data_IF_256143400049
#
_entry.id   IF_256143400049
#
_cell.length_a   1.000
_cell.length_b   1.000
_cell.length_c   1.000
_cell.angle_alpha   90.00
_cell.angle_beta   90.00
_cell.angle_gamma   90.00
#
_symmetry.space_group_name_H-M   'P 1'
#
loop_
_entity.id
_entity.type
_entity.pdbx_description
1 polymer ?
#
# COMPACT_ATOMS: atom_id res chain seq x y z
N UNK A 1 -59.94 -5.55 2.98
CA UNK A 1 -58.70 -6.40 4.03
C UNK A 1 -58.76 -7.61 4.20
N UNK A 2 -57.62 -8.34 3.53
CA UNK A 2 -57.57 -9.59 3.42
C UNK A 2 -57.69 -10.24 2.04
N UNK A 3 -56.29 -11.23 1.68
CA UNK A 3 -56.09 -11.98 1.08
C UNK A 3 -54.86 -12.28 0.38
N UNK A 4 -54.00 -12.79 1.36
CA UNK A 4 -52.98 -12.98 0.20
C UNK A 4 -52.55 -13.72 -1.35
N UNK A 5 -52.19 -13.56 -2.07
CA UNK A 5 -52.04 -14.13 -2.88
C UNK A 5 -50.25 -14.33 -3.70
N UNK A 6 -49.22 -15.67 -3.61
CA UNK A 6 -48.03 -15.37 -3.75
C UNK A 6 -48.03 -15.28 -5.89
N UNK A 7 -47.16 -14.00 -6.28
CA UNK A 7 -47.09 -14.02 -7.25
C UNK A 7 -45.87 -15.36 -8.01
N UNK A 8 -45.67 -15.69 -9.21
CA UNK A 8 -45.62 -17.10 -9.66
C UNK A 8 -44.00 -16.63 -10.06
N UNK A 9 -42.84 -17.01 -10.14
CA UNK A 9 -41.80 -17.72 -10.86
C UNK A 9 -42.13 -17.68 -12.46
N UNK A 10 -41.84 -16.84 -12.66
CA UNK A 10 -41.63 -16.96 -14.48
C UNK A 10 -40.05 -16.85 -14.72
N UNK A 11 -39.67 -18.05 -14.79
CA UNK A 11 -38.37 -18.20 -15.66
C UNK A 11 -38.23 -17.55 -16.94
N UNK A 12 -37.20 -16.99 -17.20
CA UNK A 12 -36.70 -15.99 -17.88
C UNK A 12 -35.55 -17.26 -18.26
N UNK A 13 -35.22 -17.91 -19.22
CA UNK A 13 -34.43 -18.59 -20.15
C UNK A 13 -33.67 -17.77 -20.70
N UNK A 14 -32.39 -17.95 -20.55
CA UNK A 14 -31.12 -17.46 -21.78
C UNK A 14 -29.81 -18.13 -20.87
N UNK A 15 -29.94 -19.12 -21.62
CA UNK A 15 -28.48 -19.97 -21.87
C UNK A 15 -27.27 -19.21 -22.43
N UNK A 16 -25.90 -19.34 -21.75
CA UNK A 16 -24.59 -19.08 -22.54
C UNK A 16 -23.87 -19.65 -21.84
N UNK A 17 -23.07 -20.45 -22.81
CA UNK A 17 -22.05 -21.40 -22.00
C UNK A 17 -20.60 -20.79 -21.54
N UNK A 18 -19.95 -21.20 -20.54
CA UNK A 18 -18.41 -21.24 -20.36
C UNK A 18 -18.24 -22.16 -19.08
N UNK A 19 -17.36 -22.96 -18.83
CA UNK A 19 -16.37 -23.40 -18.00
C UNK A 19 -15.03 -23.13 -18.80
N UNK A 20 -14.07 -23.35 -18.25
CA UNK A 20 -13.30 -23.30 -16.78
C UNK A 20 -12.47 -21.59 -17.07
N UNK A 21 -12.03 -21.30 -15.73
CA UNK A 21 -10.78 -20.72 -15.87
C UNK A 21 -10.37 -20.57 -14.07
N UNK A 22 -10.18 -21.53 -13.46
CA UNK A 22 -8.90 -21.01 -12.27
C UNK A 22 -7.90 -19.45 -12.91
N UNK A 23 -8.53 -18.57 -12.14
CA UNK A 23 -7.64 -17.43 -12.15
C UNK A 23 -7.21 -17.50 -11.08
N UNK A 24 -6.49 -17.82 -10.25
CA UNK A 24 -6.00 -17.69 -8.46
C UNK A 24 -4.50 -16.91 -9.14
N UNK A 25 -4.30 -16.93 -10.02
CA UNK A 25 -2.62 -16.33 -10.04
C UNK A 25 -2.41 -15.45 -11.50
N UNK A 26 -2.87 -13.68 -10.64
CA UNK A 26 -2.26 -13.03 -11.69
C UNK A 26 -2.08 -12.03 -10.69
N UNK A 27 -1.55 -11.86 -9.12
CA UNK A 27 -0.67 -10.64 -9.40
C UNK A 27 -1.21 -9.21 -9.60
N UNK A 28 -2.28 -8.35 -9.61
CA UNK A 28 -2.20 -7.20 -10.41
C UNK A 28 -0.83 -6.22 -10.49
N UNK A 29 -0.31 -6.33 -11.48
CA UNK A 29 1.16 -5.39 -11.77
C UNK A 29 1.45 -4.17 -10.80
N UNK A 30 2.57 -4.66 -10.30
CA UNK A 30 2.66 -4.11 -8.78
C UNK A 30 2.61 -2.29 -9.38
N UNK A 31 2.06 -1.49 -9.52
CA UNK A 31 1.71 0.24 -9.98
C UNK A 31 2.25 0.67 -8.69
N UNK A 32 3.13 1.98 -9.37
CA UNK A 32 3.82 2.78 -8.53
C UNK A 32 2.69 3.31 -7.47
N UNK A 33 1.53 2.95 -7.48
CA UNK A 33 0.13 3.19 -6.76
C UNK A 33 0.24 2.60 -5.74
N UNK A 34 0.62 1.08 -5.55
CA UNK A 34 0.68 0.26 -4.41
C UNK A 34 1.59 0.51 -4.15
N UNK A 35 2.47 0.65 -4.62
CA UNK A 35 4.06 0.65 -3.93
C UNK A 35 3.87 1.83 -2.89
N UNK A 36 3.75 2.80 -3.17
CA UNK A 36 3.25 4.57 -2.52
C UNK A 36 2.45 3.44 -1.02
N UNK A 37 0.95 2.96 -1.29
CA UNK A 37 0.21 2.63 -0.56
C UNK A 37 0.88 1.69 0.83
N UNK A 38 1.70 0.94 -0.18
CA UNK A 38 2.29 -0.38 0.92
C UNK A 38 3.67 0.22 1.40
N UNK A 39 4.13 1.21 1.01
CA UNK A 39 5.17 1.99 1.96
C UNK A 39 4.58 3.08 3.08
N UNK A 40 3.47 3.51 2.48
CA UNK A 40 2.65 4.16 3.75
C UNK A 40 2.25 3.82 4.39
N UNK A 41 1.82 2.59 4.07
CA UNK A 41 0.58 1.32 5.29
C UNK A 41 1.61 0.73 6.31
N UNK A 42 3.38 0.91 5.91
CA UNK A 42 4.38 0.39 6.78
C UNK A 42 4.60 1.58 7.42
N UNK A 43 4.33 2.86 7.23
CA UNK A 43 4.95 3.74 8.37
C UNK A 43 3.62 4.06 9.07
N UNK A 44 2.29 4.02 8.72
CA UNK A 44 1.24 3.70 9.46
C UNK A 44 1.50 2.88 11.23
N UNK A 45 1.99 1.20 10.75
CA UNK A 45 2.29 0.70 11.87
C UNK A 45 3.66 0.94 12.84
N UNK A 46 4.03 1.70 12.62
CA UNK A 46 5.30 2.43 13.51
C UNK A 46 4.34 3.38 14.20
N UNK A 47 4.40 3.12 15.82
CA UNK A 47 3.22 3.22 17.05
C UNK A 47 4.51 4.62 17.12
N UNK A 48 5.54 5.14 16.76
CA UNK A 48 6.61 5.72 16.85
C UNK A 48 6.31 7.29 16.40
N UNK A 49 5.24 6.95 15.54
CA UNK A 49 4.83 8.07 14.26
C UNK A 49 3.32 8.65 15.03
N UNK A 50 3.61 10.06 15.88
CA UNK A 50 2.10 10.83 15.82
C UNK A 50 1.74 10.30 15.52
N UNK A 51 -0.57 9.81 16.00
CA UNK A 51 -1.36 9.95 14.62
C UNK A 51 -1.91 11.37 14.22
N UNK A 52 -1.50 12.72 15.74
CA UNK A 52 -2.40 13.76 14.52
C UNK A 52 -1.34 14.32 13.68
N UNK A 53 -0.25 13.98 13.31
CA UNK A 53 0.68 14.17 12.55
C UNK A 53 0.03 13.32 10.87
N UNK A 54 0.04 12.27 11.27
CA UNK A 54 -0.31 11.24 10.44
C UNK A 54 -2.49 11.48 9.85
N UNK A 55 -3.20 11.86 10.47
CA UNK A 55 -5.20 12.20 10.81
C UNK A 55 -5.13 13.32 10.47
N UNK A 56 -4.02 14.24 10.38
CA UNK A 56 -4.53 15.54 9.77
C UNK A 56 -5.49 16.68 11.08
N UNK A 57 -4.54 17.04 12.21
CA UNK A 57 -5.56 18.06 12.59
C UNK A 57 -5.79 19.19 11.86
N UNK A 58 -6.24 20.64 12.42
CA UNK A 58 -7.07 21.69 11.69
C UNK A 58 -5.98 22.42 11.36
N UNK A 59 -5.20 21.83 10.19
CA UNK A 59 -3.93 22.70 10.00
C UNK A 59 -2.62 21.82 9.26
N UNK A 60 -2.85 20.08 9.18
CA UNK A 60 -2.14 18.96 9.24
C UNK A 60 -1.17 19.10 7.74
N UNK A 61 0.11 18.91 8.07
CA UNK A 61 0.78 18.54 6.95
C UNK A 61 0.36 16.87 6.77
N UNK A 62 0.21 16.86 5.58
CA UNK A 62 -0.33 15.08 5.75
C UNK A 62 0.94 14.58 5.25
N UNK A 63 1.09 12.98 6.00
CA UNK A 63 2.02 12.06 5.80
C UNK A 63 2.73 12.32 4.23
N UNK A 64 3.60 12.83 4.14
CA UNK A 64 4.03 13.16 3.20
C UNK A 64 4.92 11.91 2.08
N UNK A 65 4.91 11.63 0.71
CA UNK A 65 5.73 11.09 0.20
C UNK A 65 7.17 11.76 0.87
N UNK A 66 7.51 13.22 0.55
CA UNK A 66 8.56 13.89 0.56
C UNK A 66 9.16 13.96 2.27
N UNK A 67 7.98 13.98 2.88
CA UNK A 67 8.64 13.92 4.66
C UNK A 67 9.82 13.09 4.98
N UNK A 68 10.39 14.09 5.46
CA UNK A 68 11.55 13.61 6.03
C UNK A 68 11.62 12.79 7.24
N UNK A 69 12.12 11.38 7.78
CA UNK A 69 12.09 10.59 9.02
C UNK A 69 12.80 11.43 10.09
N UNK A 70 13.89 12.26 9.89
CA UNK A 70 14.45 12.52 10.95
C UNK A 70 13.69 14.16 11.56
N UNK A 71 13.33 14.55 10.32
CA UNK A 71 13.48 16.95 10.46
C UNK A 71 11.58 16.70 10.81
N UNK A 72 10.56 16.06 9.99
CA UNK A 72 9.58 16.19 9.91
C UNK A 72 8.81 14.67 10.90
N UNK A 73 9.10 14.34 10.82
CA UNK A 73 8.23 12.94 12.04
C UNK A 73 9.46 12.93 13.32
N UNK A 74 10.34 13.13 12.62
CA UNK A 74 11.32 12.91 14.16
C UNK A 74 11.61 11.90 15.12
N UNK A 75 11.87 10.52 13.34
CA UNK A 75 12.30 9.41 14.34
C UNK A 75 13.66 9.47 14.42
N UNK A 76 14.53 8.79 15.05
CA UNK A 76 15.91 8.51 15.24
C UNK A 76 16.66 7.58 14.07
N UNK A 77 17.44 8.11 14.33
CA UNK A 77 18.73 6.74 13.66
C UNK A 77 18.38 5.41 13.37
N UNK A 78 18.23 4.79 14.52
CA UNK A 78 17.76 3.80 14.37
C UNK A 78 16.66 3.07 14.06
N UNK A 79 15.39 4.18 14.38
CA UNK A 79 13.87 3.69 13.93
C UNK A 79 13.59 3.87 12.08
N UNK A 80 14.96 4.80 11.56
CA UNK A 80 15.37 4.39 9.96
C UNK A 80 15.70 2.86 9.68
N UNK A 81 16.37 2.36 10.17
CA UNK A 81 16.93 1.58 9.99
C UNK A 81 15.81 0.39 9.60
N UNK A 82 15.06 0.53 11.09
CA UNK A 82 14.13 -0.55 11.37
C UNK A 82 13.17 -0.21 10.16
N UNK A 83 12.53 0.56 9.96
CA UNK A 83 11.88 0.99 8.50
C UNK A 83 11.74 0.54 7.60
N UNK A 84 13.61 0.96 7.36
CA UNK A 84 14.10 0.21 6.00
C UNK A 84 13.75 -1.38 6.11
N UNK A 85 14.46 -2.05 6.58
CA UNK A 85 14.28 -3.32 7.19
C UNK A 85 12.59 -3.67 6.47
N UNK A 86 11.55 -3.11 7.57
CA UNK A 86 9.95 -3.53 7.13
C UNK A 86 10.18 -3.54 5.68
N UNK A 87 10.21 -2.48 4.89
CA UNK A 87 10.31 -2.49 3.89
C UNK A 87 10.82 -3.46 2.73
N UNK A 88 12.04 -3.92 3.10
CA UNK A 88 12.72 -4.77 2.33
C UNK A 88 11.81 -6.28 2.41
N UNK A 89 11.42 -6.22 3.95
CA UNK A 89 10.95 -7.80 4.20
C UNK A 89 9.32 -7.54 3.41
N UNK A 90 8.99 -6.54 3.19
CA UNK A 90 7.26 -6.63 2.59
C UNK A 90 7.33 -6.56 0.99
N UNK A 91 8.43 -5.99 0.64
CA UNK A 91 8.62 -6.15 -1.04
C UNK A 91 9.66 -6.85 -1.46
N UNK A 92 10.20 -7.95 -0.26
CA UNK A 92 11.17 -9.04 -0.72
C UNK A 92 12.42 -8.83 -1.60
N UNK A 93 13.46 -7.29 -1.00
CA UNK A 93 14.20 -7.12 -1.93
C UNK A 93 15.79 -6.46 -0.61
N UNK A 94 16.89 -6.52 -0.99
CA UNK A 94 18.08 -6.12 0.31
C UNK A 94 18.58 -4.76 -0.52
N UNK A 95 18.36 -4.05 0.22
CA UNK A 95 18.89 -2.51 0.55
C UNK A 95 20.55 -2.23 1.33
N UNK A 96 21.51 -2.15 0.64
CA UNK A 96 22.71 -2.38 1.43
C UNK A 96 22.75 -1.01 1.93
N UNK A 97 23.43 -1.50 3.30
CA UNK A 97 23.93 -0.14 4.45
C UNK A 97 23.98 0.94 3.43
N UNK A 98 25.11 1.10 2.81
CA UNK A 98 25.21 2.73 1.82
C UNK A 98 24.34 3.29 1.41
N UNK A 99 23.23 2.43 1.09
CA UNK A 99 21.62 3.26 0.17
C UNK A 99 21.24 3.62 0.97
N UNK A 100 20.46 2.60 1.90
CA UNK A 100 19.79 3.13 3.18
C UNK A 100 20.04 4.17 4.15
N UNK A 101 21.52 4.45 4.47
CA UNK A 101 21.46 5.66 4.74
C UNK A 101 21.50 7.01 4.30
N UNK A 102 21.49 6.68 2.78
CA UNK A 102 20.92 7.99 1.92
C UNK A 102 19.35 8.21 1.61
N UNK A 103 18.44 6.79 2.11
CA UNK A 103 16.92 6.73 1.91
C UNK A 103 16.75 7.69 3.32
N UNK A 104 16.82 8.99 2.79
CA UNK A 104 15.66 9.77 3.67
C UNK A 104 14.12 10.31 3.93
N UNK A 105 13.77 9.96 2.64
CA UNK A 105 12.35 10.00 2.18
C UNK A 105 11.71 9.00 1.93
N UNK A 106 10.32 8.65 2.48
CA UNK A 106 9.30 7.82 2.02
C UNK A 106 9.78 7.52 0.40
N UNK A 107 9.82 8.58 -0.44
CA UNK A 107 9.51 9.21 -1.67
C UNK A 107 10.49 7.99 -2.60
N UNK A 108 11.84 8.71 -1.86
CA UNK A 108 13.16 8.03 -2.45
C UNK A 108 13.39 6.37 -2.38
N UNK A 109 12.38 5.55 -1.31
CA UNK A 109 12.17 4.80 -1.07
C UNK A 109 11.45 4.13 -2.59
N UNK A 110 10.28 4.87 -2.43
CA UNK A 110 9.11 4.11 -3.25
C UNK A 110 10.00 4.58 -5.10
N UNK A 111 10.74 5.62 -5.15
CA UNK A 111 11.52 5.50 -6.51
C UNK A 111 12.88 4.57 -6.41
N UNK A 112 13.12 4.09 -5.54
CA UNK A 112 14.31 3.10 -5.74
C UNK A 112 13.42 1.72 -5.44
N UNK A 113 12.15 1.52 -5.48
CA UNK A 113 11.57 0.65 -5.25
C UNK A 113 10.96 0.15 -6.86
N UNK A 114 10.90 1.14 -7.13
CA UNK A 114 10.07 1.08 -8.83
C UNK A 114 11.31 1.13 -9.76
N UNK A 115 12.94 1.60 -9.37
CA UNK A 115 13.65 1.52 -10.52
C UNK A 115 13.97 0.29 -10.02
N UNK A 116 14.04 -0.69 -9.16
CA UNK A 116 14.63 -1.93 -8.57
C UNK A 116 13.49 -3.03 -9.20
N UNK A 117 12.17 -2.83 -9.33
CA UNK A 117 11.45 -3.86 -9.28
C UNK A 117 11.05 -3.64 -11.15
N UNK A 118 11.65 -2.89 -12.23
CA UNK A 118 11.55 -2.60 -13.42
C UNK A 118 10.07 -2.30 -13.65
N UNK A 119 9.22 -1.66 -12.94
CA UNK A 119 7.75 -1.75 -12.99
C UNK A 119 7.04 -1.17 -14.23
N UNK A 120 8.34 -0.84 -15.17
CA UNK A 120 7.75 -0.60 -16.68
C UNK A 120 7.84 -1.58 -17.78
N UNK A 121 6.90 -2.93 -17.59
CA UNK A 121 6.18 -3.66 -18.85
C UNK A 121 4.72 -3.17 -18.62
#
# INVERSE_FOLDING_TARGET
PGAARCRPLVLQVLRAARPPCRCFSELPPLTLADIKERVLYVLKLYDKIDPEKASGGPGGRWLTAESHFMKDLGLDSLDQVEIIMAMEDEFGFEIPDGDAEKLMCPQEIVDYIADKKDVYE
#
